data_IF_441504221254
#
_entry.id   IF_441504221254
#
_cell.length_a   1.000
_cell.length_b   1.000
_cell.length_c   1.000
_cell.angle_alpha   90.00
_cell.angle_beta   90.00
_cell.angle_gamma   90.00
#
_symmetry.space_group_name_H-M   'P 1'
#
loop_
_entity.id
_entity.type
_entity.pdbx_description
1 polymer ?
2 water ?
#
# COMPACT_ATOMS: atom_id res chain seq x y z
N UNK A 4 13.49 -13.24 9.61
CA UNK A 4 12.27 -12.66 9.06
C UNK A 4 11.36 -12.10 10.14
N UNK A 5 10.12 -11.83 9.75
CA UNK A 5 9.07 -11.48 10.68
C UNK A 5 8.11 -12.65 10.78
N UNK A 6 7.73 -13.01 11.99
CA UNK A 6 6.78 -14.09 12.21
C UNK A 6 5.38 -13.53 12.40
N UNK A 7 4.36 -14.33 12.08
CA UNK A 7 2.97 -13.89 12.29
C UNK A 7 2.77 -13.45 13.74
N UNK A 8 2.01 -12.37 13.94
CA UNK A 8 1.81 -11.84 15.27
C UNK A 8 2.82 -10.77 15.64
N UNK A 9 3.94 -10.72 14.91
CA UNK A 9 4.98 -9.73 15.16
C UNK A 9 4.44 -8.31 15.05
N UNK A 10 4.64 -7.53 16.11
CA UNK A 10 4.29 -6.10 16.10
C UNK A 10 5.38 -5.31 15.40
N UNK A 11 4.97 -4.42 14.49
CA UNK A 11 5.90 -3.71 13.62
C UNK A 11 5.46 -2.28 13.37
N UNK A 12 6.33 -1.50 12.73
CA UNK A 12 6.00 -0.13 12.34
C UNK A 12 6.38 0.12 10.88
N UNK A 13 5.56 0.91 10.19
CA UNK A 13 5.84 1.28 8.81
C UNK A 13 5.66 2.77 8.61
N UNK A 14 6.74 3.55 8.84
CA UNK A 14 6.63 5.01 8.74
C UNK A 14 6.14 5.42 7.36
N UNK A 15 5.18 6.36 7.30
CA UNK A 15 4.57 7.02 8.45
C UNK A 15 3.12 6.55 8.67
N UNK A 16 2.87 5.25 8.52
CA UNK A 16 1.51 4.75 8.49
C UNK A 16 1.08 4.07 9.79
N UNK A 17 1.88 4.24 10.84
CA UNK A 17 1.50 3.77 12.15
C UNK A 17 1.96 2.37 12.50
N UNK A 18 1.43 1.85 13.61
CA UNK A 18 1.80 0.54 14.10
C UNK A 18 0.86 -0.53 13.53
N UNK A 19 1.40 -1.74 13.40
CA UNK A 19 0.63 -2.84 12.85
C UNK A 19 1.12 -4.19 13.31
N UNK A 20 0.52 -5.24 12.75
CA UNK A 20 0.87 -6.61 13.09
C UNK A 20 1.01 -7.45 11.82
N UNK A 21 1.99 -8.34 11.81
CA UNK A 21 2.22 -9.22 10.67
C UNK A 21 1.20 -10.36 10.68
N UNK A 22 0.34 -10.38 9.66
CA UNK A 22 -0.65 -11.45 9.52
C UNK A 22 0.02 -12.77 9.13
N UNK A 23 0.90 -12.72 8.14
CA UNK A 23 1.64 -13.89 7.70
C UNK A 23 2.31 -13.65 6.36
N UNK A 24 2.75 -14.74 5.73
CA UNK A 24 3.40 -14.64 4.43
C UNK A 24 2.59 -15.34 3.33
N UNK A 25 2.27 -14.60 2.28
CA UNK A 25 1.56 -15.15 1.13
C UNK A 25 2.46 -15.19 -0.10
N UNK A 26 2.47 -16.33 -0.79
CA UNK A 26 3.28 -16.49 -1.98
C UNK A 26 2.42 -16.42 -3.23
N UNK A 27 2.83 -15.59 -4.18
CA UNK A 27 2.14 -15.49 -5.46
C UNK A 27 3.13 -15.73 -6.58
N UNK A 28 2.69 -16.38 -7.64
CA UNK A 28 3.56 -16.72 -8.75
C UNK A 28 3.21 -15.87 -9.95
N UNK A 29 4.19 -15.17 -10.48
CA UNK A 29 3.96 -14.38 -11.66
C UNK A 29 4.98 -14.79 -12.66
N UNK A 30 4.53 -15.29 -13.82
CA UNK A 30 5.46 -15.70 -14.85
C UNK A 30 6.46 -16.69 -14.30
N UNK A 31 5.98 -17.61 -13.48
CA UNK A 31 6.75 -18.77 -13.07
C UNK A 31 7.74 -18.57 -11.94
N UNK A 32 7.80 -17.37 -11.39
CA UNK A 32 8.61 -17.16 -10.21
C UNK A 32 7.68 -16.74 -9.11
N UNK A 33 7.80 -17.41 -7.98
CA UNK A 33 6.88 -17.09 -6.88
C UNK A 33 7.53 -16.13 -5.89
N UNK A 34 6.98 -14.92 -5.82
CA UNK A 34 7.46 -13.91 -4.89
C UNK A 34 6.72 -14.05 -3.56
N UNK A 35 7.41 -13.73 -2.46
CA UNK A 35 6.80 -13.83 -1.14
C UNK A 35 6.51 -12.45 -0.57
N UNK A 36 5.27 -12.26 -0.12
CA UNK A 36 4.82 -10.99 0.44
C UNK A 36 4.46 -11.15 1.91
N UNK A 37 4.81 -10.15 2.71
CA UNK A 37 4.28 -10.02 4.07
C UNK A 37 2.95 -9.30 3.99
N UNK A 38 1.97 -9.75 4.76
CA UNK A 38 0.77 -8.95 4.95
C UNK A 38 0.81 -8.29 6.32
N UNK A 39 0.65 -6.97 6.34
CA UNK A 39 0.66 -6.24 7.60
C UNK A 39 -0.66 -5.53 7.79
N UNK A 40 -1.27 -5.73 8.95
CA UNK A 40 -2.56 -5.13 9.25
C UNK A 40 -2.38 -3.94 10.19
N UNK A 41 -3.01 -2.83 9.82
CA UNK A 41 -2.94 -1.63 10.62
C UNK A 41 -4.34 -1.34 11.14
N UNK A 42 -4.60 -1.74 12.39
CA UNK A 42 -5.95 -1.61 12.96
C UNK A 42 -6.33 -0.15 13.18
N UNK A 43 -5.34 0.69 13.42
CA UNK A 43 -5.58 2.10 13.67
C UNK A 43 -6.20 2.80 12.48
N UNK A 44 -5.90 2.30 11.28
CA UNK A 44 -6.42 2.89 10.05
C UNK A 44 -7.21 1.85 9.24
N UNK A 45 -7.42 0.68 9.82
CA UNK A 45 -8.12 -0.42 9.16
C UNK A 45 -7.53 -0.67 7.76
N UNK A 46 -6.21 -0.58 7.68
CA UNK A 46 -5.51 -0.69 6.40
C UNK A 46 -4.64 -1.93 6.36
N UNK A 47 -4.12 -2.20 5.17
CA UNK A 47 -3.17 -3.29 4.98
C UNK A 47 -2.01 -2.82 4.13
N UNK A 48 -0.88 -3.52 4.25
CA UNK A 48 0.26 -3.29 3.40
C UNK A 48 0.86 -4.64 3.03
N UNK A 49 1.08 -4.85 1.75
CA UNK A 49 1.73 -6.06 1.30
C UNK A 49 3.18 -5.72 0.95
N UNK A 50 4.11 -6.35 1.67
CA UNK A 50 5.52 -5.99 1.61
C UNK A 50 6.36 -7.20 1.24
N UNK A 51 7.04 -7.14 0.09
CA UNK A 51 7.93 -8.21 -0.35
C UNK A 51 8.94 -8.58 0.73
N UNK A 52 9.16 -9.87 0.93
CA UNK A 52 10.01 -10.35 2.01
C UNK A 52 11.47 -9.91 1.84
N UNK A 53 11.79 -9.41 0.65
CA UNK A 53 13.15 -8.94 0.38
C UNK A 53 13.24 -7.43 0.59
N UNK A 54 12.11 -6.83 0.99
CA UNK A 54 11.98 -5.38 0.97
C UNK A 54 11.87 -4.63 2.31
N UNK A 55 11.73 -5.35 3.43
CA UNK A 55 11.42 -4.62 4.67
C UNK A 55 12.34 -3.44 4.91
N UNK A 56 13.65 -3.68 4.88
CA UNK A 56 14.64 -2.65 5.12
C UNK A 56 14.54 -1.48 4.14
N UNK A 57 14.10 -1.76 2.92
CA UNK A 57 14.07 -0.74 1.88
C UNK A 57 12.87 0.20 1.99
N UNK A 58 11.79 -0.29 2.59
CA UNK A 58 10.57 0.52 2.69
C UNK A 58 10.33 1.02 4.11
N UNK A 59 11.11 0.52 5.06
CA UNK A 59 11.07 1.04 6.41
C UNK A 59 10.29 0.18 7.40
N UNK A 60 9.87 -1.01 6.97
CA UNK A 60 9.17 -1.91 7.87
C UNK A 60 10.13 -2.42 8.93
N UNK A 61 9.80 -2.18 10.20
CA UNK A 61 10.68 -2.54 11.31
C UNK A 61 9.90 -3.14 12.48
N UNK A 62 10.63 -3.79 13.40
CA UNK A 62 10.03 -4.26 14.64
C UNK A 62 9.59 -3.08 15.48
N UNK A 63 8.44 -3.20 16.14
CA UNK A 63 7.99 -2.17 17.04
C UNK A 63 8.73 -2.29 18.36
N UNK A 64 8.69 -1.23 19.16
CA UNK A 64 9.32 -1.24 20.49
C UNK A 64 8.87 -2.45 21.30
N UNK A 65 9.84 -3.21 21.81
CA UNK A 65 9.55 -4.27 22.77
C UNK A 65 9.31 -3.63 24.14
N UNK A 66 8.41 -4.21 24.94
CA UNK A 66 7.96 -3.62 26.21
C UNK A 66 9.10 -3.18 27.13
N UNK A 67 10.18 -3.92 27.15
CA UNK A 67 11.31 -3.59 28.02
C UNK A 67 12.10 -2.38 27.50
N UNK A 68 11.83 -1.98 26.25
CA UNK A 68 12.50 -0.81 25.68
C UNK A 68 11.82 0.48 26.15
N UNK A 69 10.56 0.34 26.54
CA UNK A 69 9.76 1.50 26.93
C UNK A 69 10.43 2.39 28.00
N UNK A 70 10.96 1.79 29.08
CA UNK A 70 11.62 2.60 30.11
C UNK A 70 12.83 3.36 29.57
N UNK A 71 13.63 2.72 28.72
CA UNK A 71 14.81 3.39 28.20
C UNK A 71 14.45 4.50 27.21
N UNK A 72 13.37 4.31 26.47
CA UNK A 72 12.88 5.35 25.58
C UNK A 72 12.42 6.59 26.36
N UNK A 73 11.81 6.36 27.52
CA UNK A 73 11.28 7.45 28.34
C UNK A 73 12.40 8.21 29.05
N UNK A 74 13.40 7.48 29.54
CA UNK A 74 14.57 8.09 30.13
C UNK A 74 15.35 8.88 29.09
N UNK A 75 15.29 8.42 27.85
CA UNK A 75 15.91 9.12 26.74
C UNK A 75 15.14 10.40 26.43
N UNK A 76 13.82 10.29 26.35
CA UNK A 76 12.99 11.48 26.14
C UNK A 76 13.25 12.52 27.23
N UNK A 77 13.52 12.04 28.44
CA UNK A 77 13.74 12.90 29.59
C UNK A 77 15.05 13.68 29.47
N UNK A 78 16.13 12.97 29.17
CA UNK A 78 17.46 13.57 29.13
C UNK A 78 17.96 13.83 27.72
N UNK A 79 17.06 13.79 26.74
CA UNK A 79 17.46 13.86 25.35
C UNK A 79 17.95 15.22 24.90
N UNK A 80 19.21 15.28 24.43
CA UNK A 80 19.79 16.53 23.95
C UNK A 80 20.49 16.33 22.61
N UNK A 81 20.43 17.34 21.76
CA UNK A 81 21.15 17.32 20.49
C UNK A 81 21.21 18.70 19.87
N UNK A 82 22.32 19.01 19.19
CA UNK A 82 22.40 20.28 18.48
C UNK A 82 21.41 20.35 17.32
N UNK A 83 20.76 21.50 17.18
CA UNK A 83 19.84 21.77 16.09
C UNK A 83 20.18 23.15 15.53
N UNK A 84 19.94 23.35 14.23
CA UNK A 84 20.22 24.66 13.63
C UNK A 84 19.38 25.75 14.26
N UNK A 85 19.97 26.94 14.40
CA UNK A 85 19.27 28.09 14.94
C UNK A 85 18.33 28.68 13.90
N UNK A 86 18.70 28.51 12.64
CA UNK A 86 17.90 28.99 11.53
C UNK A 86 16.65 28.13 11.40
N UNK A 87 15.48 28.76 11.45
CA UNK A 87 14.21 28.04 11.51
C UNK A 87 14.02 26.99 10.40
N UNK A 88 14.34 27.36 9.16
CA UNK A 88 14.11 26.49 8.02
C UNK A 88 15.01 25.24 8.01
N UNK A 89 16.29 25.45 8.26
CA UNK A 89 17.23 24.34 8.34
C UNK A 89 16.88 23.43 9.52
N UNK A 90 16.36 24.01 10.60
CA UNK A 90 15.95 23.22 11.76
C UNK A 90 14.72 22.37 11.45
N UNK A 91 13.73 22.97 10.79
CA UNK A 91 12.51 22.26 10.43
C UNK A 91 12.82 21.11 9.46
N UNK A 92 13.77 21.33 8.56
CA UNK A 92 14.23 20.28 7.68
C UNK A 92 14.71 19.11 8.52
N UNK A 93 15.57 19.43 9.49
CA UNK A 93 16.21 18.42 10.33
C UNK A 93 15.19 17.62 11.14
N UNK A 94 14.22 18.31 11.72
CA UNK A 94 13.22 17.64 12.55
C UNK A 94 12.31 16.77 11.69
N UNK A 95 11.96 17.27 10.52
CA UNK A 95 11.18 16.51 9.55
C UNK A 95 11.89 15.23 9.11
N UNK A 96 13.19 15.33 8.88
CA UNK A 96 13.96 14.15 8.49
C UNK A 96 13.95 13.10 9.59
N UNK A 97 14.09 13.53 10.83
CA UNK A 97 14.10 12.60 11.95
C UNK A 97 12.73 11.93 12.12
N UNK A 98 11.67 12.72 12.04
CA UNK A 98 10.32 12.20 12.18
C UNK A 98 9.99 11.21 11.06
N UNK A 99 10.35 11.59 9.83
CA UNK A 99 10.11 10.76 8.66
C UNK A 99 10.86 9.43 8.78
N UNK A 100 12.08 9.50 9.30
CA UNK A 100 12.86 8.28 9.50
C UNK A 100 12.14 7.36 10.50
N UNK A 101 11.51 7.97 11.50
CA UNK A 101 10.60 7.27 12.40
C UNK A 101 11.22 6.35 13.44
N UNK A 102 12.53 6.46 13.65
CA UNK A 102 13.17 5.71 14.70
C UNK A 102 12.75 6.26 16.08
N UNK A 103 12.29 5.37 16.98
CA UNK A 103 11.80 5.81 18.29
C UNK A 103 12.88 6.42 19.18
N UNK A 104 14.10 5.90 19.06
CA UNK A 104 15.22 6.44 19.83
C UNK A 104 15.64 7.82 19.34
N UNK A 105 15.73 8.00 18.03
CA UNK A 105 16.12 9.30 17.50
C UNK A 105 15.02 10.30 17.81
N UNK A 106 13.78 9.84 17.71
CA UNK A 106 12.64 10.72 17.93
C UNK A 106 12.54 11.18 19.38
N UNK A 107 12.79 10.25 20.30
CA UNK A 107 12.78 10.56 21.73
C UNK A 107 13.86 11.59 22.08
N UNK A 108 15.03 11.43 21.49
CA UNK A 108 16.18 12.27 21.77
C UNK A 108 15.90 13.69 21.25
N UNK A 109 15.29 13.77 20.09
CA UNK A 109 14.96 15.06 19.50
C UNK A 109 13.85 15.77 20.27
N UNK A 110 12.83 15.02 20.65
CA UNK A 110 11.72 15.58 21.42
C UNK A 110 12.22 16.07 22.78
N UNK A 111 13.17 15.34 23.35
CA UNK A 111 13.79 15.74 24.59
C UNK A 111 14.35 17.14 24.47
N UNK A 112 15.04 17.39 23.36
CA UNK A 112 15.66 18.68 23.10
C UNK A 112 14.62 19.77 22.93
N UNK A 113 13.60 19.49 22.10
CA UNK A 113 12.56 20.47 21.83
C UNK A 113 11.75 20.79 23.08
N UNK A 114 11.52 19.78 23.91
CA UNK A 114 10.75 19.94 25.13
C UNK A 114 11.51 20.77 26.16
N UNK A 115 12.81 20.53 26.26
CA UNK A 115 13.65 21.32 27.15
C UNK A 115 13.61 22.79 26.76
N UNK A 116 13.67 23.06 25.46
CA UNK A 116 13.58 24.43 24.95
C UNK A 116 12.24 25.04 25.24
N UNK A 117 11.18 24.25 25.11
CA UNK A 117 9.82 24.73 25.34
C UNK A 117 9.65 25.23 26.77
N UNK A 118 10.07 24.40 27.72
CA UNK A 118 9.93 24.75 29.12
C UNK A 118 10.82 25.93 29.50
N UNK A 119 11.98 26.03 28.85
CA UNK A 119 12.92 27.10 29.15
C UNK A 119 12.52 28.47 28.59
N UNK A 120 12.10 28.51 27.32
CA UNK A 120 11.83 29.78 26.65
C UNK A 120 10.74 29.69 25.58
N UNK A 121 10.02 28.58 25.54
CA UNK A 121 8.97 28.42 24.54
C UNK A 121 9.47 28.03 23.16
N UNK A 122 8.54 27.68 22.29
CA UNK A 122 8.86 27.15 20.98
C UNK A 122 8.07 27.87 19.89
N UNK A 123 8.68 28.06 18.71
CA UNK A 123 7.95 28.54 17.53
C UNK A 123 6.96 27.48 17.07
N UNK A 124 5.96 27.88 16.29
CA UNK A 124 4.90 26.96 15.85
C UNK A 124 5.41 25.71 15.14
N UNK A 125 6.37 25.89 14.24
CA UNK A 125 6.92 24.76 13.49
C UNK A 125 7.58 23.75 14.43
N UNK A 126 8.22 24.26 15.48
CA UNK A 126 8.89 23.41 16.44
C UNK A 126 7.88 22.69 17.33
N UNK A 127 6.77 23.38 17.61
CA UNK A 127 5.71 22.79 18.43
C UNK A 127 5.05 21.64 17.68
N UNK A 128 4.85 21.83 16.38
CA UNK A 128 4.26 20.80 15.54
C UNK A 128 5.14 19.57 15.49
N UNK A 129 6.45 19.77 15.40
CA UNK A 129 7.38 18.66 15.37
C UNK A 129 7.35 17.90 16.69
N UNK A 130 7.31 18.65 17.79
CA UNK A 130 7.29 18.06 19.12
C UNK A 130 6.00 17.29 19.35
N UNK A 131 4.88 17.87 18.92
CA UNK A 131 3.59 17.20 19.06
C UNK A 131 3.59 15.90 18.27
N UNK A 132 4.10 15.97 17.05
CA UNK A 132 4.19 14.82 16.18
C UNK A 132 5.06 13.73 16.80
N UNK A 133 6.19 14.13 17.38
CA UNK A 133 7.10 13.17 18.00
C UNK A 133 6.39 12.38 19.09
N UNK A 134 5.60 13.09 19.90
CA UNK A 134 4.90 12.49 21.02
C UNK A 134 3.76 11.59 20.54
N UNK A 135 3.09 12.02 19.46
CA UNK A 135 2.06 11.20 18.85
C UNK A 135 2.65 9.84 18.44
N UNK A 136 3.77 9.88 17.73
CA UNK A 136 4.39 8.66 17.24
C UNK A 136 4.86 7.73 18.35
N UNK A 137 5.49 8.29 19.38
CA UNK A 137 6.00 7.49 20.48
C UNK A 137 4.87 6.88 21.32
N UNK A 138 3.85 7.69 21.61
CA UNK A 138 2.74 7.25 22.43
C UNK A 138 2.02 6.07 21.79
N UNK A 139 1.72 6.19 20.51
CA UNK A 139 1.00 5.12 19.81
C UNK A 139 1.81 3.83 19.76
N UNK A 140 3.12 3.94 19.58
CA UNK A 140 3.97 2.75 19.56
C UNK A 140 4.11 2.15 20.96
N UNK A 141 4.20 3.01 21.96
CA UNK A 141 4.31 2.55 23.34
C UNK A 141 3.00 1.87 23.75
N UNK A 142 1.89 2.48 23.35
CA UNK A 142 0.57 1.95 23.67
C UNK A 142 0.40 0.55 23.10
N UNK A 143 0.84 0.35 21.87
CA UNK A 143 0.73 -0.94 21.21
C UNK A 143 1.64 -1.97 21.87
N UNK A 144 2.86 -1.55 22.19
CA UNK A 144 3.84 -2.45 22.77
C UNK A 144 3.38 -2.99 24.12
N UNK A 145 2.66 -2.18 24.87
CA UNK A 145 2.22 -2.55 26.21
C UNK A 145 0.76 -2.97 26.21
N UNK A 146 0.14 -2.93 25.03
CA UNK A 146 -1.26 -3.30 24.87
C UNK A 146 -2.15 -2.53 25.82
N UNK A 147 -1.93 -1.22 25.88
CA UNK A 147 -2.79 -0.31 26.64
C UNK A 147 -3.32 0.77 25.68
N UNK A 148 -4.12 1.68 26.21
CA UNK A 148 -4.67 2.75 25.39
C UNK A 148 -3.67 3.89 25.26
N UNK A 149 -3.75 4.64 24.17
CA UNK A 149 -2.89 5.80 23.97
C UNK A 149 -2.99 6.72 25.19
N UNK A 150 -4.21 6.87 25.70
CA UNK A 150 -4.46 7.67 26.90
C UNK A 150 -3.69 7.15 28.12
N UNK A 151 -3.68 5.84 28.29
CA UNK A 151 -2.96 5.23 29.40
C UNK A 151 -1.47 5.35 29.18
N UNK A 152 -1.04 5.23 27.93
CA UNK A 152 0.36 5.38 27.57
C UNK A 152 0.86 6.78 27.92
N UNK A 153 0.13 7.80 27.49
CA UNK A 153 0.49 9.18 27.79
C UNK A 153 0.78 9.40 29.28
N UNK A 154 0.03 8.71 30.14
CA UNK A 154 0.24 8.80 31.59
C UNK A 154 1.67 8.39 31.95
N UNK A 155 2.17 7.35 31.30
CA UNK A 155 3.54 6.87 31.52
C UNK A 155 4.60 7.92 31.18
N UNK A 156 4.24 8.89 30.36
CA UNK A 156 5.18 9.89 29.86
C UNK A 156 5.40 11.05 30.84
N UNK A 157 4.55 11.15 31.85
CA UNK A 157 4.56 12.29 32.78
C UNK A 157 5.94 12.63 33.33
N UNK A 158 6.64 11.64 33.87
CA UNK A 158 7.96 11.92 34.41
C UNK A 158 8.89 12.56 33.36
N UNK A 159 9.07 11.87 32.23
CA UNK A 159 9.95 12.38 31.18
C UNK A 159 9.51 13.75 30.66
N UNK A 160 8.19 13.91 30.50
CA UNK A 160 7.61 15.14 29.99
C UNK A 160 7.72 16.31 30.97
N UNK A 161 7.84 15.98 32.26
CA UNK A 161 8.00 16.96 33.33
C UNK A 161 6.70 17.53 33.86
N UNK A 162 5.59 16.92 33.46
CA UNK A 162 4.28 17.50 33.68
C UNK A 162 3.29 16.53 33.04
N UNK A 163 2.00 16.66 33.33
CA UNK A 163 1.03 15.78 32.69
C UNK A 163 0.71 16.26 31.27
N UNK A 164 0.50 15.30 30.36
CA UNK A 164 0.22 15.61 28.97
C UNK A 164 -1.28 15.69 28.70
N UNK A 165 -1.64 16.26 27.55
CA UNK A 165 -3.03 16.40 27.17
C UNK A 165 -3.46 15.37 26.12
N UNK B 1 16.90 8.17 -14.42
CA UNK B 1 15.50 8.49 -14.13
C UNK B 1 14.57 8.05 -15.27
N UNK B 2 14.90 6.92 -15.90
CA UNK B 2 14.00 6.42 -16.92
C UNK B 2 12.59 6.76 -16.39
N UNK B 3 12.39 6.50 -15.09
CA UNK B 3 11.12 6.77 -14.41
C UNK B 3 9.92 6.14 -15.15
N UNK B 4 9.81 4.81 -15.18
CA UNK B 4 8.72 4.20 -15.95
C UNK B 4 7.35 4.56 -15.37
N UNK B 5 7.22 4.41 -14.05
CA UNK B 5 5.97 4.77 -13.38
C UNK B 5 6.22 5.96 -12.46
N UNK B 6 5.34 6.95 -12.53
CA UNK B 6 5.51 8.18 -11.74
C UNK B 6 4.31 8.40 -10.83
N UNK B 7 4.47 9.17 -9.75
CA UNK B 7 3.38 9.42 -8.79
C UNK B 7 2.10 9.85 -9.48
N UNK B 8 0.98 9.26 -9.11
CA UNK B 8 -0.30 9.58 -9.70
C UNK B 8 -0.72 8.72 -10.88
N UNK B 9 0.19 7.89 -11.38
CA UNK B 9 -0.11 6.98 -12.49
C UNK B 9 -1.13 5.92 -12.06
N UNK B 10 -2.28 5.88 -12.72
CA UNK B 10 -3.27 4.83 -12.48
C UNK B 10 -2.74 3.48 -12.97
N UNK B 11 -2.66 2.51 -12.06
CA UNK B 11 -2.06 1.22 -12.40
C UNK B 11 -2.90 -0.01 -12.03
N UNK B 12 -2.48 -1.17 -12.52
CA UNK B 12 -3.07 -2.44 -12.14
C UNK B 12 -2.00 -3.40 -11.63
N UNK B 13 -2.31 -4.08 -10.52
CA UNK B 13 -1.42 -5.08 -9.96
C UNK B 13 -2.21 -6.23 -9.34
N UNK B 14 -2.31 -7.36 -10.06
CA UNK B 14 -3.04 -8.52 -9.54
C UNK B 14 -2.35 -9.12 -8.32
N UNK B 15 -3.12 -9.56 -7.32
CA UNK B 15 -4.59 -9.54 -7.35
C UNK B 15 -5.16 -8.40 -6.52
N UNK B 16 -4.37 -7.35 -6.28
CA UNK B 16 -4.83 -6.23 -5.47
C UNK B 16 -5.76 -5.34 -6.28
N UNK B 17 -5.68 -5.47 -7.60
CA UNK B 17 -6.58 -4.77 -8.49
C UNK B 17 -6.05 -3.43 -8.93
N UNK B 18 -6.96 -2.46 -9.07
CA UNK B 18 -6.61 -1.16 -9.61
C UNK B 18 -6.24 -0.16 -8.52
N UNK B 19 -5.20 0.61 -8.77
CA UNK B 19 -4.72 1.59 -7.81
C UNK B 19 -3.91 2.71 -8.43
N UNK B 20 -3.19 3.43 -7.58
CA UNK B 20 -2.41 4.59 -8.01
C UNK B 20 -1.03 4.55 -7.37
N UNK B 21 0.00 4.84 -8.16
CA UNK B 21 1.35 4.88 -7.61
C UNK B 21 1.59 6.18 -6.83
N UNK B 22 2.13 6.03 -5.62
CA UNK B 22 2.32 7.15 -4.71
C UNK B 22 3.69 7.79 -4.88
N UNK B 23 4.73 6.97 -4.90
CA UNK B 23 6.09 7.45 -5.01
C UNK B 23 7.07 6.31 -4.85
N UNK B 24 8.33 6.65 -4.64
CA UNK B 24 9.37 5.63 -4.49
C UNK B 24 9.90 5.55 -3.07
N UNK B 25 10.13 4.32 -2.61
CA UNK B 25 10.69 4.08 -1.29
C UNK B 25 12.07 3.47 -1.42
N UNK B 26 13.04 4.10 -0.79
CA UNK B 26 14.43 3.65 -0.86
C UNK B 26 15.19 4.12 0.38
N UNK B 27 15.40 3.22 1.31
CA UNK B 27 16.15 3.51 2.52
C UNK B 27 17.44 2.71 2.50
N UNK B 28 18.54 3.26 3.00
CA UNK B 28 19.79 2.53 2.91
C UNK B 28 19.92 1.48 4.02
N UNK B 29 20.08 0.22 3.63
CA UNK B 29 20.28 -0.87 4.60
C UNK B 29 21.59 -0.75 5.33
N UNK B 30 22.64 -0.53 4.56
CA UNK B 30 23.93 -0.11 5.06
C UNK B 30 24.27 1.02 4.13
N UNK B 31 24.81 0.65 2.97
CA UNK B 31 24.99 1.56 1.86
C UNK B 31 24.17 1.21 0.63
N UNK B 32 23.69 -0.03 0.57
CA UNK B 32 22.88 -0.49 -0.55
C UNK B 32 21.41 -0.13 -0.37
N UNK B 33 20.79 0.34 -1.44
CA UNK B 33 19.40 0.80 -1.37
C UNK B 33 18.55 0.35 -2.56
N UNK B 34 18.01 -0.86 -2.47
CA UNK B 34 17.05 -1.34 -3.45
C UNK B 34 15.81 -0.46 -3.38
N UNK B 35 15.27 -0.08 -4.55
CA UNK B 35 14.14 0.85 -4.60
C UNK B 35 12.82 0.18 -4.97
N UNK B 36 11.73 0.68 -4.38
CA UNK B 36 10.40 0.11 -4.59
C UNK B 36 9.36 1.19 -4.85
N UNK B 37 8.47 0.94 -5.81
CA UNK B 37 7.31 1.80 -6.00
C UNK B 37 6.30 1.49 -4.90
N UNK B 38 5.73 2.53 -4.32
CA UNK B 38 4.58 2.34 -3.44
C UNK B 38 3.31 2.53 -4.24
N UNK B 39 2.42 1.54 -4.18
CA UNK B 39 1.17 1.59 -4.92
C UNK B 39 -0.02 1.50 -3.97
N UNK B 40 -0.93 2.46 -4.07
CA UNK B 40 -2.10 2.51 -3.19
C UNK B 40 -3.35 1.96 -3.87
N UNK B 41 -4.16 1.24 -3.10
CA UNK B 41 -5.42 0.70 -3.56
C UNK B 41 -6.52 1.11 -2.60
N UNK B 42 -7.02 2.35 -2.74
CA UNK B 42 -7.98 2.97 -1.83
C UNK B 42 -9.19 2.09 -1.56
N UNK B 43 -9.63 1.35 -2.58
CA UNK B 43 -10.76 0.47 -2.45
C UNK B 43 -10.57 -0.57 -1.36
N UNK B 44 -9.43 -1.26 -1.39
CA UNK B 44 -9.12 -2.28 -0.41
C UNK B 44 -8.44 -1.69 0.81
N UNK B 45 -8.39 -0.36 0.89
CA UNK B 45 -7.63 0.32 1.93
C UNK B 45 -6.25 -0.32 2.04
N UNK B 46 -5.66 -0.62 0.90
CA UNK B 46 -4.41 -1.37 0.84
C UNK B 46 -3.29 -0.62 0.13
N UNK B 47 -2.09 -1.15 0.26
CA UNK B 47 -0.95 -0.66 -0.49
C UNK B 47 0.07 -1.79 -0.65
N UNK B 48 0.81 -1.75 -1.76
CA UNK B 48 1.86 -2.74 -2.00
C UNK B 48 3.11 -2.09 -2.58
N UNK B 49 4.22 -2.82 -2.54
CA UNK B 49 5.49 -2.31 -3.04
C UNK B 49 6.04 -3.17 -4.18
N UNK B 50 6.45 -2.50 -5.26
CA UNK B 50 6.94 -3.15 -6.46
C UNK B 50 8.37 -2.69 -6.78
N UNK B 51 9.27 -3.65 -7.06
CA UNK B 51 10.67 -3.37 -7.41
C UNK B 51 10.78 -2.41 -8.59
N UNK B 52 11.58 -1.36 -8.45
CA UNK B 52 11.71 -0.37 -9.52
C UNK B 52 12.45 -0.92 -10.72
N UNK B 53 13.42 -1.79 -10.49
CA UNK B 53 14.24 -2.33 -11.57
C UNK B 53 13.42 -3.19 -12.54
N UNK B 54 12.52 -4.00 -12.00
CA UNK B 54 11.71 -4.88 -12.83
C UNK B 54 10.25 -4.90 -12.39
N UNK B 55 9.51 -3.82 -12.69
CA UNK B 55 8.10 -3.68 -12.31
C UNK B 55 7.24 -4.79 -12.91
N UNK B 56 7.48 -5.09 -14.19
CA UNK B 56 6.65 -6.05 -14.91
C UNK B 56 6.90 -7.48 -14.43
N UNK B 57 8.05 -7.71 -13.79
CA UNK B 57 8.36 -9.03 -13.27
C UNK B 57 7.29 -9.52 -12.30
N UNK B 58 6.72 -8.60 -11.52
CA UNK B 58 5.72 -8.95 -10.52
C UNK B 58 4.30 -8.62 -10.97
N UNK B 59 4.18 -8.10 -12.19
CA UNK B 59 2.88 -7.90 -12.80
C UNK B 59 2.28 -6.51 -12.76
N UNK B 60 3.10 -5.51 -12.43
CA UNK B 60 2.60 -4.12 -12.40
C UNK B 60 2.51 -3.57 -13.81
N UNK B 61 1.35 -2.99 -14.14
CA UNK B 61 1.14 -2.40 -15.45
C UNK B 61 0.30 -1.14 -15.36
N UNK B 62 0.41 -0.29 -16.38
CA UNK B 62 -0.46 0.88 -16.49
C UNK B 62 -1.89 0.44 -16.70
N UNK B 63 -2.82 1.18 -16.09
CA UNK B 63 -4.24 0.93 -16.31
C UNK B 63 -4.66 1.53 -17.65
N UNK B 64 -5.82 1.13 -18.14
CA UNK B 64 -6.38 1.70 -19.37
C UNK B 64 -6.52 3.22 -19.26
N UNK B 65 -6.05 3.93 -20.28
CA UNK B 65 -6.31 5.34 -20.41
C UNK B 65 -7.68 5.50 -21.04
N UNK B 66 -8.39 6.59 -20.71
CA UNK B 66 -9.74 6.82 -21.21
C UNK B 66 -9.87 6.62 -22.72
N UNK B 67 -8.81 6.91 -23.46
CA UNK B 67 -8.91 6.85 -24.92
C UNK B 67 -8.80 5.42 -25.46
N UNK B 68 -8.40 4.50 -24.60
CA UNK B 68 -8.35 3.08 -24.94
C UNK B 68 -9.70 2.40 -24.71
N UNK B 69 -10.57 3.05 -23.95
CA UNK B 69 -11.84 2.44 -23.57
C UNK B 69 -12.75 2.04 -24.73
N UNK B 70 -12.89 2.91 -25.73
CA UNK B 70 -13.74 2.62 -26.90
C UNK B 70 -13.45 1.31 -27.61
N UNK B 71 -12.20 0.86 -27.60
CA UNK B 71 -11.88 -0.40 -28.27
C UNK B 71 -12.20 -1.58 -27.37
N UNK B 72 -12.06 -1.39 -26.06
CA UNK B 72 -12.52 -2.40 -25.12
C UNK B 72 -14.00 -2.67 -25.34
N UNK B 73 -14.77 -1.60 -25.54
CA UNK B 73 -16.20 -1.73 -25.78
C UNK B 73 -16.48 -2.45 -27.09
N UNK B 74 -15.67 -2.17 -28.11
CA UNK B 74 -15.81 -2.82 -29.41
C UNK B 74 -15.49 -4.32 -29.30
N UNK B 75 -14.48 -4.64 -28.51
CA UNK B 75 -14.10 -6.03 -28.28
C UNK B 75 -15.22 -6.80 -27.58
N UNK B 76 -15.91 -6.15 -26.65
CA UNK B 76 -17.04 -6.78 -25.98
C UNK B 76 -18.15 -7.10 -26.95
N UNK B 77 -18.45 -6.16 -27.83
CA UNK B 77 -19.53 -6.32 -28.80
C UNK B 77 -19.18 -7.23 -29.97
N UNK B 78 -17.96 -7.12 -30.49
CA UNK B 78 -17.60 -7.79 -31.74
C UNK B 78 -16.43 -8.77 -31.68
N UNK B 79 -15.77 -8.86 -30.53
CA UNK B 79 -14.60 -9.71 -30.41
C UNK B 79 -14.92 -11.19 -30.63
N UNK B 80 -14.08 -11.85 -31.42
CA UNK B 80 -14.17 -13.29 -31.61
C UNK B 80 -12.82 -13.91 -31.32
N UNK B 81 -12.82 -15.18 -30.96
CA UNK B 81 -11.59 -15.79 -30.51
C UNK B 81 -11.70 -17.31 -30.44
N UNK B 82 -10.77 -18.00 -31.13
CA UNK B 82 -10.72 -19.45 -31.03
C UNK B 82 -10.44 -19.87 -29.60
N UNK B 83 -11.30 -20.73 -29.07
CA UNK B 83 -11.09 -21.31 -27.76
C UNK B 83 -11.22 -22.82 -27.89
N UNK B 84 -10.48 -23.55 -27.06
CA UNK B 84 -10.56 -25.02 -27.08
C UNK B 84 -12.01 -25.51 -27.09
N UNK B 85 -12.26 -26.50 -27.94
CA UNK B 85 -13.56 -27.15 -28.03
C UNK B 85 -13.82 -27.95 -26.75
N UNK B 86 -12.75 -28.49 -26.18
CA UNK B 86 -12.83 -29.30 -24.97
C UNK B 86 -13.00 -28.39 -23.75
N UNK B 87 -14.16 -28.51 -23.09
CA UNK B 87 -14.56 -27.54 -22.07
C UNK B 87 -13.60 -27.41 -20.88
N UNK B 88 -12.93 -28.49 -20.53
CA UNK B 88 -11.98 -28.46 -19.42
C UNK B 88 -10.71 -27.73 -19.85
N UNK B 89 -10.27 -28.02 -21.07
CA UNK B 89 -9.12 -27.33 -21.63
C UNK B 89 -9.44 -25.85 -21.78
N UNK B 90 -10.67 -25.56 -22.19
CA UNK B 90 -11.11 -24.19 -22.38
C UNK B 90 -11.08 -23.42 -21.07
N UNK B 91 -11.54 -24.07 -20.01
CA UNK B 91 -11.57 -23.42 -18.70
C UNK B 91 -10.15 -23.10 -18.23
N UNK B 92 -9.21 -23.98 -18.53
CA UNK B 92 -7.83 -23.72 -18.21
C UNK B 92 -7.35 -22.48 -18.97
N UNK B 93 -7.78 -22.33 -20.22
CA UNK B 93 -7.44 -21.18 -21.04
C UNK B 93 -8.01 -19.87 -20.49
N UNK B 94 -9.33 -19.86 -20.26
CA UNK B 94 -10.00 -18.69 -19.75
C UNK B 94 -9.40 -18.26 -18.41
N UNK B 95 -9.06 -19.22 -17.58
CA UNK B 95 -8.47 -18.92 -16.28
C UNK B 95 -7.11 -18.24 -16.45
N UNK B 96 -6.34 -18.75 -17.41
CA UNK B 96 -5.04 -18.21 -17.74
C UNK B 96 -5.13 -16.77 -18.25
N UNK B 97 -6.10 -16.50 -19.13
CA UNK B 97 -6.33 -15.16 -19.67
C UNK B 97 -6.69 -14.15 -18.57
N UNK B 98 -7.62 -14.53 -17.71
CA UNK B 98 -8.07 -13.66 -16.62
C UNK B 98 -6.93 -13.39 -15.64
N UNK B 99 -6.19 -14.44 -15.32
CA UNK B 99 -5.09 -14.34 -14.36
C UNK B 99 -4.01 -13.42 -14.90
N UNK B 100 -3.74 -13.54 -16.20
CA UNK B 100 -2.80 -12.66 -16.90
C UNK B 100 -3.17 -11.20 -16.69
N UNK B 101 -4.45 -10.89 -16.88
CA UNK B 101 -4.97 -9.58 -16.56
C UNK B 101 -5.05 -8.60 -17.72
N UNK B 102 -4.49 -8.98 -18.87
CA UNK B 102 -4.51 -8.11 -20.04
C UNK B 102 -5.94 -7.76 -20.40
N UNK B 103 -6.28 -6.46 -20.33
CA UNK B 103 -7.66 -6.01 -20.54
C UNK B 103 -8.18 -6.26 -21.95
N UNK B 104 -7.33 -6.09 -22.96
CA UNK B 104 -7.75 -6.30 -24.34
C UNK B 104 -8.03 -7.78 -24.62
N UNK B 105 -7.17 -8.64 -24.10
CA UNK B 105 -7.33 -10.08 -24.27
C UNK B 105 -8.59 -10.54 -23.55
N UNK B 106 -8.76 -10.06 -22.32
CA UNK B 106 -9.93 -10.40 -21.51
C UNK B 106 -11.23 -9.95 -22.19
N UNK B 107 -11.21 -8.75 -22.74
CA UNK B 107 -12.37 -8.20 -23.42
C UNK B 107 -12.69 -8.97 -24.71
N UNK B 108 -11.64 -9.44 -25.38
CA UNK B 108 -11.79 -10.19 -26.62
C UNK B 108 -12.44 -11.53 -26.30
N UNK B 109 -11.97 -12.14 -25.22
CA UNK B 109 -12.50 -13.42 -24.76
C UNK B 109 -13.94 -13.29 -24.31
N UNK B 110 -14.25 -12.18 -23.66
CA UNK B 110 -15.60 -11.95 -23.16
C UNK B 110 -16.56 -11.73 -24.31
N UNK B 111 -16.06 -11.13 -25.39
CA UNK B 111 -16.86 -10.93 -26.58
C UNK B 111 -17.26 -12.28 -27.15
N UNK B 112 -16.30 -13.20 -27.16
CA UNK B 112 -16.53 -14.52 -27.71
C UNK B 112 -17.50 -15.32 -26.84
N UNK B 113 -17.27 -15.30 -25.52
CA UNK B 113 -18.13 -16.00 -24.58
C UNK B 113 -19.56 -15.47 -24.66
N UNK B 114 -19.69 -14.16 -24.82
CA UNK B 114 -21.00 -13.53 -24.94
C UNK B 114 -21.73 -13.99 -26.21
N UNK B 115 -21.01 -14.04 -27.31
CA UNK B 115 -21.60 -14.49 -28.58
C UNK B 115 -22.17 -15.89 -28.43
N UNK B 116 -21.43 -16.74 -27.73
CA UNK B 116 -21.85 -18.10 -27.47
C UNK B 116 -23.08 -18.16 -26.56
N UNK B 117 -23.14 -17.31 -25.55
CA UNK B 117 -24.29 -17.26 -24.65
C UNK B 117 -25.55 -17.02 -25.46
N UNK B 118 -25.44 -16.16 -26.46
CA UNK B 118 -26.58 -15.81 -27.31
C UNK B 118 -26.95 -16.94 -28.26
N UNK B 119 -25.94 -17.54 -28.88
CA UNK B 119 -26.16 -18.51 -29.95
C UNK B 119 -26.27 -19.96 -29.46
N UNK B 120 -25.49 -20.32 -28.43
CA UNK B 120 -25.53 -21.67 -27.89
C UNK B 120 -25.98 -21.74 -26.43
N UNK B 121 -25.61 -20.75 -25.64
CA UNK B 121 -25.74 -20.81 -24.20
C UNK B 121 -24.42 -21.27 -23.61
N UNK B 122 -24.08 -20.77 -22.44
CA UNK B 122 -22.81 -21.14 -21.82
C UNK B 122 -22.99 -22.13 -20.70
N UNK B 123 -22.09 -23.12 -20.61
CA UNK B 123 -21.97 -23.98 -19.43
C UNK B 123 -21.55 -23.13 -18.22
N UNK B 124 -21.84 -23.60 -17.01
CA UNK B 124 -21.61 -22.82 -15.80
C UNK B 124 -20.21 -22.18 -15.74
N UNK B 125 -19.17 -22.99 -15.96
CA UNK B 125 -17.80 -22.50 -15.87
C UNK B 125 -17.48 -21.35 -16.83
N UNK B 126 -17.96 -21.45 -18.06
CA UNK B 126 -17.76 -20.37 -19.03
C UNK B 126 -18.50 -19.10 -18.60
N UNK B 127 -19.73 -19.26 -18.10
CA UNK B 127 -20.52 -18.14 -17.63
C UNK B 127 -19.81 -17.46 -16.47
N UNK B 128 -19.17 -18.28 -15.65
CA UNK B 128 -18.36 -17.82 -14.54
C UNK B 128 -17.19 -16.96 -15.03
N UNK B 129 -16.51 -17.44 -16.07
CA UNK B 129 -15.40 -16.72 -16.67
C UNK B 129 -15.86 -15.40 -17.27
N UNK B 130 -17.02 -15.40 -17.90
CA UNK B 130 -17.59 -14.17 -18.45
C UNK B 130 -17.88 -13.16 -17.35
N UNK B 131 -18.52 -13.62 -16.27
CA UNK B 131 -18.82 -12.75 -15.13
C UNK B 131 -17.56 -12.13 -14.56
N UNK B 132 -16.54 -12.95 -14.37
CA UNK B 132 -15.27 -12.51 -13.84
C UNK B 132 -14.60 -11.51 -14.79
N UNK B 133 -14.69 -11.76 -16.09
CA UNK B 133 -14.15 -10.83 -17.08
C UNK B 133 -14.80 -9.45 -16.97
N UNK B 134 -16.12 -9.43 -16.89
CA UNK B 134 -16.89 -8.20 -16.75
C UNK B 134 -16.49 -7.45 -15.48
N UNK B 135 -16.29 -8.20 -14.41
CA UNK B 135 -15.93 -7.59 -13.12
C UNK B 135 -14.56 -6.90 -13.21
N UNK B 136 -13.56 -7.62 -13.71
CA UNK B 136 -12.23 -7.06 -13.87
C UNK B 136 -12.21 -5.86 -14.81
N UNK B 137 -12.98 -5.95 -15.89
CA UNK B 137 -13.03 -4.85 -16.85
C UNK B 137 -13.74 -3.63 -16.26
N UNK B 138 -14.86 -3.87 -15.58
CA UNK B 138 -15.62 -2.79 -14.96
C UNK B 138 -14.80 -1.99 -13.94
N UNK B 139 -14.08 -2.70 -13.06
CA UNK B 139 -13.17 -2.05 -12.12
C UNK B 139 -12.21 -1.12 -12.84
N UNK B 140 -11.56 -1.62 -13.90
CA UNK B 140 -10.54 -0.85 -14.58
C UNK B 140 -11.13 0.32 -15.37
N UNK B 141 -12.23 0.06 -16.08
CA UNK B 141 -12.88 1.10 -16.86
C UNK B 141 -13.45 2.18 -15.96
N UNK B 142 -13.96 1.77 -14.79
CA UNK B 142 -14.52 2.72 -13.83
C UNK B 142 -13.45 3.71 -13.37
N UNK B 143 -12.32 3.19 -12.90
CA UNK B 143 -11.24 4.03 -12.42
C UNK B 143 -10.69 4.89 -13.54
N UNK B 144 -10.65 4.34 -14.75
CA UNK B 144 -10.12 5.07 -15.90
C UNK B 144 -10.97 6.29 -16.24
N UNK B 145 -12.28 6.08 -16.29
CA UNK B 145 -13.21 7.13 -16.68
C UNK B 145 -13.75 7.88 -15.46
N UNK B 146 -13.18 7.61 -14.30
CA UNK B 146 -13.62 8.23 -13.06
C UNK B 146 -15.14 8.13 -12.88
N UNK B 147 -15.66 6.91 -13.03
CA UNK B 147 -17.07 6.64 -12.78
C UNK B 147 -17.16 5.46 -11.82
N UNK B 148 -18.37 5.04 -11.50
CA UNK B 148 -18.53 3.91 -10.59
C UNK B 148 -18.58 2.59 -11.36
N UNK B 149 -18.24 1.52 -10.66
CA UNK B 149 -18.26 0.17 -11.25
C UNK B 149 -19.61 -0.14 -11.91
N UNK B 150 -20.70 0.28 -11.27
CA UNK B 150 -22.03 0.07 -11.85
C UNK B 150 -22.25 0.93 -13.10
N UNK B 151 -21.73 2.15 -13.08
CA UNK B 151 -21.77 3.01 -14.25
C UNK B 151 -20.97 2.37 -15.38
N UNK B 152 -19.88 1.70 -15.03
CA UNK B 152 -19.06 1.02 -16.03
C UNK B 152 -19.80 -0.17 -16.59
N UNK B 153 -20.49 -0.91 -15.72
CA UNK B 153 -21.25 -2.07 -16.16
C UNK B 153 -22.42 -1.70 -17.08
N UNK B 154 -23.04 -0.55 -16.87
CA UNK B 154 -24.10 -0.11 -17.76
C UNK B 154 -23.56 0.05 -19.17
N UNK B 155 -22.38 0.67 -19.28
CA UNK B 155 -21.70 0.81 -20.55
C UNK B 155 -21.60 -0.53 -21.28
N UNK B 156 -21.13 -1.54 -20.57
CA UNK B 156 -20.97 -2.87 -21.16
C UNK B 156 -22.30 -3.42 -21.65
N UNK B 157 -23.34 -3.22 -20.84
CA UNK B 157 -24.68 -3.64 -21.19
C UNK B 157 -25.16 -2.99 -22.48
N UNK B 158 -24.76 -1.72 -22.68
CA UNK B 158 -25.17 -0.97 -23.87
C UNK B 158 -24.54 -1.52 -25.15
N UNK B 159 -23.25 -1.83 -25.08
CA UNK B 159 -22.57 -2.39 -26.24
C UNK B 159 -23.20 -3.71 -26.64
N UNK B 160 -23.96 -4.30 -25.72
CA UNK B 160 -24.57 -5.61 -25.95
C UNK B 160 -26.07 -5.52 -26.29
N UNK B 161 -26.85 -4.94 -25.39
CA UNK B 161 -28.29 -4.85 -25.58
C UNK B 161 -28.69 -4.32 -26.95
#
# INVERSE_FOLDING_TARGET
>A
SXKEFRPGDKVVLPPYGVGVVAGIAQRSVSGVSRAYYQVDFPGSRSKAYVPVEAPHSVGLRKALAPEEVPVILDLLKNGRMPLPKQWAARHRKTSEILADGNPYRIAQMAGQLRAWEVERGLPDLDRQALRRAIHLLAEEVAQSLEITVQEAKRLFEEAWGEELN
>B
SMKEFRPGDKVVLPPYGVGVVAGIAQRSVSGVSRAYYQVDFPGSRSKAYVPVEAPHSVGLRKALAPEEVPVILDLLKNGRMPLPKQWAARHRKTSEILADGNPYRIAQMAGQLRAWEVERGLPDLDRQALRRAIHLLAEEVAQSLEITVQEAKRLFEEAWGEELN
#
